data_IF_116253635970
#
_entry.id   IF_116253635970
#
_cell.length_a   1.000
_cell.length_b   1.000
_cell.length_c   1.000
_cell.angle_alpha   90.00
_cell.angle_beta   90.00
_cell.angle_gamma   90.00
#
_symmetry.space_group_name_H-M   'P 1'
#
loop_
_entity.id
_entity.type
_entity.pdbx_description
1 polymer ?
#
# COMPACT_ATOMS: atom_id res chain seq x y z
N UNK A 1 8.04 0.89 -12.57
CA UNK A 1 6.68 2.39 -12.32
C UNK A 1 5.69 2.35 -12.78
N UNK A 2 4.68 2.00 -12.36
CA UNK A 2 3.17 2.10 -12.43
C UNK A 2 2.62 3.27 -12.77
N UNK A 3 1.38 3.61 -13.45
CA UNK A 3 1.11 5.01 -13.75
C UNK A 3 -0.32 4.75 -13.50
N UNK A 4 -1.06 5.50 -12.72
CA UNK A 4 -2.17 6.05 -12.59
C UNK A 4 -2.76 7.41 -13.42
N UNK A 5 -3.59 7.58 -14.12
CA UNK A 5 -4.43 8.23 -14.72
C UNK A 5 -5.71 8.65 -14.52
N UNK A 6 -5.85 9.73 -13.75
CA UNK A 6 -6.95 10.61 -13.49
C UNK A 6 -7.53 11.68 -14.39
N UNK A 7 -8.58 11.02 -14.78
CA UNK A 7 -9.38 12.03 -15.58
C UNK A 7 -10.58 13.10 -14.91
N UNK A 8 -10.55 14.31 -14.91
CA UNK A 8 -11.58 15.19 -14.19
C UNK A 8 -11.88 16.44 -15.24
N UNK A 9 -13.27 16.73 -15.31
CA UNK A 9 -13.80 17.60 -15.94
C UNK A 9 -13.34 19.03 -15.41
N UNK A 10 -14.01 19.80 -16.62
CA UNK A 10 -13.19 21.29 -16.09
C UNK A 10 -14.23 22.13 -15.04
N UNK A 11 -15.48 21.49 -14.57
CA UNK A 11 -16.23 21.82 -13.34
C UNK A 11 -15.18 21.59 -12.62
N UNK A 12 -14.83 20.25 -12.26
CA UNK A 12 -14.12 19.51 -11.19
C UNK A 12 -13.02 19.85 -10.67
N UNK A 13 -11.79 20.15 -11.77
CA UNK A 13 -10.83 21.13 -11.84
C UNK A 13 -11.03 22.49 -11.10
N UNK A 14 -11.98 23.09 -11.33
CA UNK A 14 -12.55 25.25 -10.82
C UNK A 14 -12.99 24.22 -9.16
N UNK A 15 -13.74 23.31 -9.31
CA UNK A 15 -14.07 22.82 -8.19
C UNK A 15 -12.51 22.57 -6.86
N UNK A 16 -12.22 21.58 -7.33
CA UNK A 16 -10.72 21.53 -6.58
C UNK A 16 -9.69 22.59 -6.20
N UNK A 17 -9.29 23.69 -7.56
CA UNK A 17 -8.63 24.55 -7.14
C UNK A 17 -9.23 26.24 -6.65
N UNK A 18 -10.52 25.84 -5.62
CA UNK A 18 -11.05 26.76 -4.86
C UNK A 18 -10.83 26.52 -3.04
N UNK A 19 -9.90 25.14 -3.85
CA UNK A 19 -9.46 24.64 -2.19
C UNK A 19 -8.29 23.99 -2.18
N UNK A 20 -7.89 23.83 -3.07
CA UNK A 20 -6.38 23.05 -3.34
C UNK A 20 -5.49 24.15 -4.13
N UNK A 21 -4.34 24.37 -3.03
CA UNK A 21 -3.02 25.42 -4.23
C UNK A 21 -2.73 24.78 -5.27
N UNK A 22 -2.40 23.02 -5.73
CA UNK A 22 -1.93 22.54 -6.66
C UNK A 22 -3.02 21.35 -6.79
N UNK A 23 -3.93 20.90 -7.61
CA UNK A 23 -4.24 19.61 -7.58
C UNK A 23 -3.13 18.06 -7.57
N UNK A 24 -2.27 18.13 -8.75
CA UNK A 24 -1.11 17.10 -8.46
C UNK A 24 -0.62 16.99 -7.62
N UNK A 25 0.24 17.56 -6.87
CA UNK A 25 0.58 17.91 -5.69
C UNK A 25 0.05 17.18 -4.59
N UNK A 26 -1.85 17.62 -4.66
CA UNK A 26 -2.42 17.12 -3.20
C UNK A 26 -2.62 15.40 -3.96
N UNK A 27 -2.90 15.46 -5.08
CA UNK A 27 -3.38 13.97 -5.48
C UNK A 27 -2.06 13.06 -5.00
N UNK A 28 -0.60 13.36 -5.92
CA UNK A 28 0.75 12.67 -5.51
C UNK A 28 1.01 12.31 -3.43
N UNK A 29 0.78 13.26 -3.15
CA UNK A 29 0.94 13.34 -1.65
C UNK A 29 -0.29 12.28 -0.94
N UNK A 30 -1.56 12.75 -0.84
CA UNK A 30 -2.76 11.55 -0.92
C UNK A 30 -1.92 9.78 -1.58
N UNK A 31 -1.68 9.58 -2.26
CA UNK A 31 -1.24 8.33 -3.06
C UNK A 31 -0.07 7.88 -2.32
N UNK A 32 1.20 9.31 -2.16
CA UNK A 32 2.27 8.42 -1.10
C UNK A 32 1.98 8.61 0.04
N UNK A 33 0.57 9.09 1.23
CA UNK A 33 0.57 9.17 2.34
C UNK A 33 -0.32 7.58 2.35
N UNK A 34 -1.38 6.89 1.57
CA UNK A 34 -1.95 5.61 1.99
C UNK A 34 -0.97 4.88 1.71
N UNK A 35 0.24 5.03 0.69
CA UNK A 35 0.94 3.79 0.62
C UNK A 35 2.00 3.49 1.70
N UNK A 36 2.94 4.93 2.25
CA UNK A 36 2.80 4.79 3.80
C UNK A 36 1.73 3.82 4.82
N UNK A 37 0.98 4.13 4.93
CA UNK A 37 -0.10 3.79 5.52
C UNK A 37 -0.39 2.12 5.55
N UNK A 38 -0.74 1.99 4.04
CA UNK A 38 -0.49 0.41 4.08
C UNK A 38 0.64 -0.12 4.50
N UNK A 39 1.44 0.10 3.91
CA UNK A 39 3.33 -0.38 4.07
C UNK A 39 3.22 -0.64 5.72
N UNK A 40 2.79 0.42 7.00
CA UNK A 40 2.95 0.29 8.22
C UNK A 40 2.05 -0.99 8.37
N UNK A 41 0.97 -1.33 7.80
CA UNK A 41 -0.25 -2.47 8.40
C UNK A 41 0.40 -3.67 7.37
N UNK A 42 1.13 -3.46 6.97
CA UNK A 42 0.95 -4.57 6.05
C UNK A 42 2.70 -5.33 6.97
N UNK A 43 3.57 -4.30 7.08
CA UNK A 43 4.71 -4.67 7.87
C UNK A 43 4.30 -5.60 9.05
N UNK A 44 3.40 -5.11 9.92
CA UNK A 44 2.77 -5.63 11.62
C UNK A 44 2.19 -6.90 10.83
N UNK A 45 1.34 -7.47 10.23
CA UNK A 45 0.91 -8.75 9.31
C UNK A 45 2.12 -9.67 8.95
N UNK A 46 2.74 -9.07 8.06
CA UNK A 46 4.00 -9.52 7.59
C UNK A 46 4.82 -10.30 8.96
N UNK A 47 5.35 -9.27 10.24
CA UNK A 47 6.11 -9.83 11.35
C UNK A 47 5.44 -10.82 11.87
N UNK A 48 3.89 -10.60 12.36
CA UNK A 48 3.51 -11.72 12.91
C UNK A 48 3.07 -13.18 12.01
N UNK A 49 3.07 -12.78 10.32
CA UNK A 49 3.42 -14.18 9.77
C UNK A 49 4.67 -14.68 9.74
N UNK A 50 5.46 -14.40 9.37
CA UNK A 50 6.94 -14.67 9.30
C UNK A 50 7.48 -15.49 10.71
N UNK A 51 7.19 -14.59 11.76
CA UNK A 51 7.89 -15.25 13.06
C UNK A 51 6.26 -16.65 13.66
N UNK A 52 5.65 -16.75 12.96
CA UNK A 52 4.68 -18.10 13.46
C UNK A 52 4.94 -19.05 12.41
N UNK A 53 5.41 -18.49 11.28
CA UNK A 53 6.07 -19.42 10.09
C UNK A 53 6.99 -20.29 10.13
N UNK A 54 6.76 -21.51 10.64
CA UNK A 54 8.22 -22.91 11.03
C UNK A 54 8.98 -22.62 9.78
N UNK A 55 8.57 -22.87 8.51
CA UNK A 55 9.58 -22.95 7.33
C UNK A 55 10.32 -21.67 7.13
N UNK A 56 10.23 -20.77 7.99
CA UNK A 56 11.16 -19.49 8.24
C UNK A 56 12.36 -19.24 8.62
N UNK A 57 13.71 -19.73 8.26
CA UNK A 57 14.51 -19.53 9.43
C UNK A 57 15.48 -18.07 9.77
N UNK A 58 15.18 -17.26 8.76
CA UNK A 58 15.76 -16.55 8.82
C UNK A 58 15.02 -15.11 8.69
N UNK A 59 15.44 -14.19 9.42
CA UNK A 59 14.19 -12.65 9.46
C UNK A 59 15.58 -11.91 8.96
N UNK A 60 14.27 -10.67 8.02
CA UNK A 60 15.32 -10.12 6.95
C UNK A 60 15.31 -8.74 8.01
N UNK A 61 16.34 -8.10 7.45
CA UNK A 61 16.75 -6.85 8.16
C UNK A 61 16.24 -6.05 8.73
N UNK A 62 15.48 -5.32 7.04
CA UNK A 62 14.63 -4.13 6.77
C UNK A 62 13.10 -5.12 6.56
N UNK A 63 12.54 -3.37 6.65
CA UNK A 63 11.27 -3.62 7.00
C UNK A 63 10.65 -4.13 5.52
N UNK A 64 11.11 -3.60 4.14
CA UNK A 64 10.84 -3.84 2.69
C UNK A 64 11.90 -5.34 2.65
N UNK A 65 12.28 -5.73 2.96
CA UNK A 65 12.82 -6.88 2.36
C UNK A 65 12.02 -7.89 3.42
N UNK A 66 11.41 -7.65 4.70
CA UNK A 66 10.54 -8.35 5.31
C UNK A 66 9.16 -8.61 4.91
N UNK A 67 8.52 -7.23 4.20
CA UNK A 67 7.78 -7.20 3.22
C UNK A 67 7.42 -8.62 1.79
N UNK A 68 8.53 -7.83 1.84
CA UNK A 68 8.92 -9.04 0.46
C UNK A 68 8.94 -10.59 0.74
N UNK A 69 9.59 -10.61 1.41
CA UNK A 69 9.60 -12.28 1.63
C UNK A 69 8.32 -12.57 2.37
N UNK A 70 7.72 -11.61 2.83
CA UNK A 70 5.77 -12.07 3.00
C UNK A 70 4.68 -12.30 1.86
N UNK A 71 5.23 -11.33 1.06
CA UNK A 71 4.60 -11.37 -0.37
C UNK A 71 4.99 -12.46 -0.85
N UNK A 72 6.01 -13.08 -1.13
CA UNK A 72 6.52 -14.12 -1.10
C UNK A 72 6.11 -15.48 -1.03
N UNK A 73 5.79 -15.57 0.02
CA UNK A 73 4.93 -16.91 0.83
C UNK A 73 3.25 -17.27 -0.04
N UNK A 74 3.25 -18.26 0.34
CA UNK A 74 1.64 -18.67 0.05
C UNK A 74 0.65 -18.64 0.80
N UNK A 75 0.73 -18.45 1.78
CA UNK A 75 -0.01 -17.17 3.15
C UNK A 75 -0.04 -15.77 2.64
N UNK A 76 0.26 -15.16 2.33
CA UNK A 76 -0.08 -14.13 1.51
C UNK A 76 -1.56 -13.88 0.79
N UNK A 77 -2.11 -13.14 1.18
CA UNK A 77 -3.51 -12.46 1.09
C UNK A 77 -3.45 -11.33 0.61
N UNK A 78 -3.55 -10.95 -0.75
CA UNK A 78 -4.10 -9.31 -1.34
C UNK A 78 -5.63 -9.36 -0.14
N UNK A 79 -6.24 -7.88 -0.39
CA UNK A 79 -7.04 -7.64 0.10
C UNK A 79 -8.42 -8.02 -0.28
N UNK A 80 -8.10 -8.14 -1.74
CA UNK A 80 -9.50 -8.82 -2.39
C UNK A 80 -9.46 -10.26 -1.74
N UNK A 81 -8.59 -11.12 -1.96
CA UNK A 81 -8.63 -12.66 -1.25
C UNK A 81 -8.57 -12.98 -0.29
N UNK A 82 -8.61 -11.78 0.91
CA UNK A 82 -8.90 -11.87 1.95
C UNK A 82 -10.53 -11.65 2.34
N UNK A 83 -11.41 -10.76 1.37
CA UNK A 83 -12.42 -10.22 1.76
C UNK A 83 -13.45 -11.79 0.92
N UNK A 84 -12.68 -12.67 0.10
CA UNK A 84 -13.85 -13.68 -0.37
C UNK A 84 -13.49 -14.73 0.27
N UNK A 85 -12.45 -15.01 1.26
CA UNK A 85 -12.50 -16.02 2.26
C UNK A 85 -13.36 -15.92 3.50
N UNK A 86 -13.82 -14.54 3.73
CA UNK A 86 -14.41 -14.21 4.56
C UNK A 86 -16.07 -14.48 4.67
#
# INVERSE_FOLDING_TARGET
>A
MKTITIQITDLEEKILNDDLLDIEDWVRGAVIGKINNCKKRLLIKAQAGILNDPDIDVMPATADALIQLWISTDNYKNAQQRKESE
#
